data_IF_381700150009
#
_entry.id   IF_381700150009
#
_cell.length_a   1.000
_cell.length_b   1.000
_cell.length_c   1.000
_cell.angle_alpha   90.00
_cell.angle_beta   90.00
_cell.angle_gamma   90.00
#
_symmetry.space_group_name_H-M   'P 1'
#
loop_
_entity.id
_entity.type
_entity.pdbx_description
1 polymer ?
#
# COMPACT_ATOMS: atom_id res chain seq x y z
N UNK A 1 -13.08 -10.58 30.08
CA UNK A 1 -11.50 -10.60 30.38
C UNK A 1 -11.12 -9.43 29.34
N UNK A 2 -10.37 -8.51 29.56
CA UNK A 2 -9.89 -7.53 29.00
C UNK A 2 -8.53 -7.91 28.40
N UNK A 3 -8.29 -8.30 27.30
CA UNK A 3 -7.47 -9.02 26.24
C UNK A 3 -6.13 -7.70 26.62
N UNK A 4 -5.56 -7.22 27.38
CA UNK A 4 -3.98 -6.87 26.74
C UNK A 4 -3.02 -6.70 26.53
N UNK A 5 -3.66 -6.83 25.27
CA UNK A 5 -2.73 -6.90 23.85
C UNK A 5 -1.91 -5.73 23.73
N UNK A 6 -0.79 -6.01 24.37
CA UNK A 6 -0.06 -4.68 24.51
C UNK A 6 1.37 -5.06 23.45
N UNK A 7 1.60 -4.71 22.46
CA UNK A 7 2.60 -4.43 21.69
C UNK A 7 3.69 -3.62 22.27
N UNK A 8 4.80 -4.58 22.12
CA UNK A 8 6.17 -3.93 22.66
C UNK A 8 6.58 -2.78 22.21
N UNK A 9 7.37 -1.66 22.68
CA UNK A 9 7.27 -0.99 22.52
C UNK A 9 8.30 -0.88 21.20
N UNK A 10 9.29 -2.03 20.95
CA UNK A 10 10.52 -2.64 20.28
C UNK A 10 9.74 -2.79 18.72
N UNK A 11 8.80 -3.42 18.77
CA UNK A 11 7.66 -4.10 17.58
C UNK A 11 6.84 -3.12 16.66
N UNK A 12 6.23 -2.04 18.02
CA UNK A 12 5.83 -1.20 17.15
C UNK A 12 6.50 -0.08 16.30
N UNK A 13 7.52 0.19 17.01
CA UNK A 13 8.96 1.03 16.12
C UNK A 13 9.24 0.45 14.82
N UNK A 14 9.69 -1.20 14.93
CA UNK A 14 9.65 -1.74 13.43
C UNK A 14 7.94 -1.69 12.93
N UNK A 15 6.75 -1.56 13.39
CA UNK A 15 5.81 -1.40 12.67
C UNK A 15 5.78 -0.59 11.95
N UNK A 16 6.04 0.60 12.60
CA UNK A 16 5.83 2.25 12.36
C UNK A 16 7.01 2.74 11.36
N UNK A 17 8.01 1.88 11.23
CA UNK A 17 9.16 2.17 10.07
C UNK A 17 8.52 1.51 8.93
N UNK A 18 8.03 0.30 9.09
CA UNK A 18 7.32 -0.57 7.53
C UNK A 18 6.26 0.22 7.57
N UNK A 19 4.82 0.90 8.32
CA UNK A 19 4.54 1.89 7.77
C UNK A 19 4.85 3.09 6.74
N UNK A 20 6.35 3.85 7.31
CA UNK A 20 6.35 4.82 6.86
C UNK A 20 7.22 4.86 5.11
N UNK A 21 7.85 3.63 4.87
CA UNK A 21 8.20 3.13 3.91
C UNK A 21 7.24 3.05 2.79
N UNK A 22 6.32 2.27 3.26
CA UNK A 22 4.97 1.74 2.74
C UNK A 22 4.36 3.40 2.19
N UNK A 23 4.10 4.32 2.88
CA UNK A 23 3.81 5.47 2.66
C UNK A 23 4.40 5.95 1.58
N UNK A 24 5.71 5.95 1.58
CA UNK A 24 6.60 6.47 1.03
C UNK A 24 6.86 5.97 -0.66
N UNK A 25 6.57 4.39 -0.56
CA UNK A 25 6.50 3.97 -1.76
C UNK A 25 5.11 4.22 -2.53
N UNK A 26 4.18 4.29 -2.06
CA UNK A 26 3.09 4.54 -2.37
C UNK A 26 2.92 6.05 -2.46
N UNK A 27 3.34 6.75 -2.02
CA UNK A 27 3.64 8.51 -2.30
C UNK A 27 3.88 8.50 -3.90
N UNK A 28 5.36 8.37 -3.97
CA UNK A 28 6.43 8.05 -5.10
C UNK A 28 5.52 7.48 -6.51
N UNK A 29 4.80 6.49 -6.09
CA UNK A 29 3.90 5.22 -6.98
C UNK A 29 2.93 6.33 -7.65
N UNK A 30 2.01 7.06 -7.23
CA UNK A 30 1.51 8.11 -7.24
C UNK A 30 1.57 9.34 -8.14
N UNK A 31 2.59 10.08 -7.32
CA UNK A 31 3.71 10.92 -8.15
C UNK A 31 3.94 10.67 -9.41
N UNK A 32 4.66 9.62 -9.83
CA UNK A 32 4.53 9.23 -11.15
C UNK A 32 3.50 9.06 -11.85
N UNK A 33 2.12 8.54 -11.31
CA UNK A 33 1.27 8.35 -11.88
C UNK A 33 0.20 9.95 -12.08
N UNK A 34 0.85 10.29 -11.65
CA UNK A 34 0.10 12.17 -11.30
C UNK A 34 0.63 12.83 -12.40
N UNK A 35 2.39 12.72 -12.52
CA UNK A 35 3.00 13.29 -13.76
C UNK A 35 2.42 12.73 -15.07
N UNK A 36 2.46 11.51 -15.07
CA UNK A 36 2.38 10.99 -16.36
C UNK A 36 0.71 11.33 -16.91
N UNK A 37 -0.41 11.65 -15.97
CA UNK A 37 -1.59 11.90 -16.61
C UNK A 37 -1.57 13.17 -16.56
N UNK A 38 -0.83 14.15 -16.27
CA UNK A 38 -0.10 15.65 -16.59
C UNK A 38 0.17 15.89 -17.71
N UNK A 39 1.02 14.89 -17.84
CA UNK A 39 1.83 15.11 -19.58
C UNK A 39 0.90 14.47 -20.70
N UNK A 40 0.15 13.27 -20.12
CA UNK A 40 -0.97 12.50 -21.30
C UNK A 40 -1.69 13.98 -21.73
N UNK A 41 -2.52 14.68 -21.38
CA UNK A 41 -3.00 15.85 -21.33
C UNK A 41 -2.41 16.70 -22.59
N UNK A 42 -1.05 17.33 -22.36
CA UNK A 42 -0.51 17.57 -22.93
C UNK A 42 0.17 16.87 -24.35
N UNK A 43 0.56 15.70 -24.11
CA UNK A 43 1.14 15.42 -25.38
C UNK A 43 0.64 13.31 -25.43
N UNK A 44 -0.83 13.60 -26.12
CA UNK A 44 -0.97 11.93 -25.89
C UNK A 44 -0.51 10.71 -26.05
N UNK A 45 1.03 10.80 -26.44
CA UNK A 45 1.93 9.35 -26.30
C UNK A 45 2.22 8.86 -25.18
N UNK A 46 2.18 10.08 -24.03
CA UNK A 46 2.04 9.31 -22.66
C UNK A 46 1.08 9.09 -22.28
N UNK A 47 -0.25 8.73 -22.73
CA UNK A 47 -1.26 8.47 -22.08
C UNK A 47 -1.01 6.32 -21.99
N UNK A 48 -0.21 5.80 -22.99
CA UNK A 48 0.34 4.28 -22.64
C UNK A 48 0.97 4.25 -21.85
N UNK A 49 1.99 5.03 -21.51
CA UNK A 49 3.13 5.37 -20.72
C UNK A 49 1.93 5.19 -19.11
N UNK A 50 1.00 6.05 -18.89
CA UNK A 50 0.53 6.00 -18.00
C UNK A 50 -0.64 4.54 -17.90
N UNK A 51 -0.60 4.49 -18.61
CA UNK A 51 -1.68 2.54 -18.67
C UNK A 51 -0.62 1.88 -17.89
N UNK A 52 0.51 1.29 -18.34
CA UNK A 52 1.54 0.90 -18.32
C UNK A 52 1.84 0.80 -16.74
N UNK A 53 1.90 2.24 -16.00
CA UNK A 53 2.20 2.66 -14.91
C UNK A 53 1.08 2.03 -13.78
N UNK A 54 -0.02 2.58 -14.32
CA UNK A 54 -1.38 2.40 -13.43
C UNK A 54 -1.41 0.41 -13.61
N UNK A 55 -1.00 -0.06 -14.55
CA UNK A 55 -1.41 -1.40 -14.50
C UNK A 55 -0.48 -1.95 -13.45
N UNK A 56 0.83 -1.81 -13.61
CA UNK A 56 2.21 -2.07 -12.80
C UNK A 56 1.87 -1.57 -11.50
N UNK A 57 1.50 -0.26 -11.24
CA UNK A 57 1.75 -0.06 -9.93
C UNK A 57 1.11 0.25 -8.78
N UNK A 58 -0.59 -0.02 -9.55
CA UNK A 58 -1.72 0.00 -8.58
C UNK A 58 -1.86 -1.22 -8.16
N UNK A 59 -1.59 -2.55 -8.38
CA UNK A 59 -1.49 -4.01 -7.63
C UNK A 59 -0.20 -3.98 -6.43
N UNK A 60 0.92 -3.11 -6.91
CA UNK A 60 1.94 -3.11 -6.06
C UNK A 60 1.52 -2.37 -5.00
N UNK A 61 0.72 -1.08 -4.92
CA UNK A 61 0.21 -0.71 -3.77
C UNK A 61 -0.78 -1.29 -2.80
N UNK A 62 -1.45 -2.32 -3.62
CA UNK A 62 -2.69 -3.05 -2.84
C UNK A 62 -1.83 -4.15 -2.05
N UNK A 63 -0.91 -5.31 -2.86
CA UNK A 63 0.13 -5.79 -2.25
C UNK A 63 0.57 -5.37 -0.63
N UNK A 64 1.35 -4.23 -1.08
CA UNK A 64 2.23 -3.61 -0.23
C UNK A 64 1.40 -3.48 1.52
N UNK A 65 -0.12 -2.64 0.65
CA UNK A 65 -0.58 -2.32 2.33
C UNK A 65 -1.76 -3.78 2.83
N UNK A 66 -1.34 -4.76 2.15
CA UNK A 66 -2.34 -5.96 2.47
C UNK A 66 -0.97 -6.66 3.50
N UNK A 67 0.20 -6.62 2.86
CA UNK A 67 1.44 -7.20 3.75
C UNK A 67 1.31 -6.46 5.07
N UNK A 68 1.16 -4.87 5.04
CA UNK A 68 0.89 -4.50 6.06
C UNK A 68 -0.10 -4.35 6.77
N UNK A 69 -1.58 -4.85 6.61
CA UNK A 69 -2.37 -4.96 7.47
C UNK A 69 -2.46 -6.52 7.88
N UNK A 70 -1.60 -7.62 7.01
CA UNK A 70 -1.60 -9.29 7.71
C UNK A 70 -0.34 -8.69 8.64
N UNK A 71 1.04 -8.20 8.11
CA UNK A 71 2.32 -8.12 9.66
C UNK A 71 1.22 -7.30 11.28
N UNK A 72 0.68 -5.96 10.62
CA UNK A 72 -0.07 -5.56 12.29
C UNK A 72 -1.31 -6.47 12.77
N UNK A 73 -2.35 -7.38 12.31
CA UNK A 73 -3.56 -8.47 12.54
C UNK A 73 -2.99 -9.57 13.42
N UNK A 74 -1.37 -9.79 13.26
CA UNK A 74 -0.68 -10.87 13.88
C UNK A 74 -0.07 -10.18 14.91
N UNK A 75 0.64 -9.22 14.88
CA UNK A 75 1.08 -8.41 16.29
C UNK A 75 -0.44 -7.73 16.97
N UNK A 76 -1.60 -8.03 16.50
CA UNK A 76 -2.39 -7.82 17.43
C UNK A 76 -3.56 -8.71 18.18
N UNK A 77 -3.09 -10.07 17.64
CA UNK A 77 -3.87 -10.99 17.73
C UNK A 77 -5.26 -10.87 16.89
N UNK A 78 -5.66 -10.40 16.09
CA UNK A 78 -6.80 -10.49 15.44
C UNK A 78 -6.62 -11.43 14.17
N UNK A 79 -7.90 -12.28 14.07
CA UNK A 79 -7.91 -12.79 12.97
C UNK A 79 -8.34 -12.25 11.95
N UNK A 80 -7.66 -12.31 10.55
CA UNK A 80 -7.94 -11.58 9.25
C UNK A 80 -9.07 -11.98 9.02
N UNK A 81 -9.67 -11.08 9.61
CA UNK A 81 -10.86 -10.75 8.86
C UNK A 81 -11.32 -10.64 7.42
N UNK A 82 -12.47 -11.51 6.67
CA UNK A 82 -11.73 -11.78 5.25
C UNK A 82 -11.23 -10.07 4.26
N UNK A 83 -10.24 -10.23 3.54
CA UNK A 83 -10.29 -10.00 2.41
C UNK A 83 -11.16 -9.36 1.97
N UNK A 84 -11.38 -8.36 1.09
CA UNK A 84 -12.53 -8.30 -0.07
C UNK A 84 -12.14 -9.10 -0.86
N UNK A 85 -13.07 -9.89 -1.71
CA UNK A 85 -12.45 -10.93 -3.00
C UNK A 85 -12.12 -10.32 -3.98
N UNK A 86 -11.11 -10.84 -3.91
CA UNK A 86 -10.57 -11.02 -5.77
C UNK A 86 -11.78 -10.45 -6.59
N UNK A 87 -11.26 -9.14 -7.01
CA UNK A 87 -11.68 -9.14 -8.66
C UNK A 87 -11.09 -9.93 -9.57
N UNK A 88 -12.28 -10.78 -9.77
CA UNK A 88 -11.91 -11.72 -11.13
C UNK A 88 -12.03 -10.23 -12.13
#
# INVERSE_FOLDING_TARGET
MTDNTSIPRDELAQLQSKYSEIKHSVNNALAVMMALAEMSQRRPDYAEKLASAVLTKAPQIVSSLQEFTLALNEKIGAKPEGLPTQLQ
#
